data_IF_994655287763
#
_entry.id   IF_994655287763
#
_cell.length_a   1.000
_cell.length_b   1.000
_cell.length_c   1.000
_cell.angle_alpha   90.00
_cell.angle_beta   90.00
_cell.angle_gamma   90.00
#
_symmetry.space_group_name_H-M   'P 1'
#
loop_
_entity.id
_entity.type
_entity.pdbx_description
1 polymer ?
#
# COMPACT_ATOMS: atom_id res chain seq x y z
N UNK A 1 2.88 21.26 -11.44
CA UNK A 1 4.34 19.91 -11.96
C UNK A 1 4.20 18.91 -12.40
N UNK A 2 4.31 18.43 -13.57
CA UNK A 2 3.84 17.26 -14.45
C UNK A 2 4.77 16.31 -13.66
N UNK A 3 3.95 15.38 -12.74
CA UNK A 3 4.42 14.43 -12.30
C UNK A 3 4.70 13.75 -13.17
N UNK A 4 6.14 13.22 -13.92
CA UNK A 4 6.35 12.27 -14.93
C UNK A 4 5.95 10.60 -14.78
N UNK A 5 4.35 10.22 -15.18
CA UNK A 5 4.16 8.91 -14.95
C UNK A 5 5.13 8.20 -15.57
N UNK A 6 5.74 7.59 -14.57
CA UNK A 6 6.84 6.44 -14.68
C UNK A 6 6.52 5.40 -15.57
N UNK A 7 5.11 5.28 -15.21
CA UNK A 7 4.52 3.95 -14.91
C UNK A 7 3.32 4.04 -16.21
N UNK A 8 2.70 2.73 -16.74
CA UNK A 8 1.35 2.68 -17.06
C UNK A 8 0.42 2.90 -15.96
N UNK A 9 0.68 2.60 -15.18
CA UNK A 9 -0.15 2.45 -13.44
C UNK A 9 0.63 2.74 -12.82
N UNK A 10 0.06 3.70 -11.86
CA UNK A 10 0.62 4.24 -10.58
C UNK A 10 -0.02 4.31 -9.32
N UNK A 11 0.28 3.53 -8.34
CA UNK A 11 -0.59 3.25 -7.20
C UNK A 11 -0.17 4.43 -6.16
N UNK A 12 -0.25 4.96 -5.86
CA UNK A 12 0.07 5.45 -4.13
C UNK A 12 -0.69 5.41 -3.18
N UNK A 13 -0.29 4.90 -2.01
CA UNK A 13 -0.81 4.06 -0.82
C UNK A 13 -0.06 4.87 0.41
N UNK A 14 -1.34 4.81 1.60
CA UNK A 14 -0.88 5.55 2.74
C UNK A 14 -1.44 4.50 4.42
N UNK A 15 -0.86 4.67 5.03
CA UNK A 15 -1.03 4.55 6.22
C UNK A 15 -1.47 5.42 7.53
N UNK A 16 -2.48 5.85 8.02
CA UNK A 16 -2.86 7.02 8.96
C UNK A 16 -3.82 6.31 10.12
N UNK A 17 -3.48 7.25 11.03
CA UNK A 17 -4.11 7.22 12.89
C UNK A 17 -4.90 8.25 12.63
N UNK A 18 -6.13 7.88 12.94
CA UNK A 18 -6.83 9.19 13.23
C UNK A 18 -7.56 8.90 14.63
N UNK A 19 -7.43 9.50 15.85
CA UNK A 19 -7.80 9.25 17.17
C UNK A 19 -7.54 7.71 17.03
N UNK A 20 -8.48 6.98 18.05
CA UNK A 20 -8.42 5.40 17.95
C UNK A 20 -8.01 4.61 16.71
N UNK A 21 -8.65 5.27 16.06
CA UNK A 21 -8.83 4.49 14.59
C UNK A 21 -7.45 4.82 13.92
N UNK A 22 -7.20 3.23 13.04
CA UNK A 22 -6.15 3.04 12.24
C UNK A 22 -6.40 2.44 10.79
N UNK A 23 -6.08 3.27 9.92
CA UNK A 23 -6.57 2.80 8.49
C UNK A 23 -5.16 2.64 7.53
N UNK A 24 -5.45 2.33 6.29
CA UNK A 24 -4.91 2.11 4.90
C UNK A 24 -5.71 2.16 4.07
N UNK A 25 -4.89 2.96 2.78
CA UNK A 25 -5.51 3.44 1.90
C UNK A 25 -4.85 3.13 0.60
N UNK A 26 -5.00 2.84 -0.84
CA UNK A 26 -4.43 3.30 -2.12
C UNK A 26 -5.15 3.95 -2.83
N UNK A 27 -4.93 4.13 -3.90
CA UNK A 27 -5.34 4.83 -5.24
C UNK A 27 -4.59 4.49 -6.52
N UNK A 28 -5.48 4.31 -7.18
CA UNK A 28 -5.18 3.99 -9.04
C UNK A 28 -5.05 4.35 -9.54
N UNK A 29 -4.39 5.08 -10.60
CA UNK A 29 -4.08 5.23 -11.65
C UNK A 29 -3.31 4.58 -12.39
N UNK A 30 -4.09 5.36 -13.65
CA UNK A 30 -4.16 4.49 -15.33
C UNK A 30 -3.62 5.80 -15.89
N UNK A 31 -2.50 6.16 -16.76
CA UNK A 31 -2.08 7.35 -17.39
C UNK A 31 -2.39 8.58 -16.42
N UNK A 32 -2.31 8.91 -15.56
CA UNK A 32 -2.64 9.46 -14.76
C UNK A 32 -4.12 10.28 -14.43
N UNK A 33 -5.10 8.96 -14.76
CA UNK A 33 -6.71 9.23 -14.47
C UNK A 33 -6.50 8.00 -13.19
N UNK A 34 -7.55 8.85 -12.20
CA UNK A 34 -7.74 7.44 -11.39
C UNK A 34 -9.14 6.62 -12.22
N UNK A 35 -8.53 5.39 -11.40
CA UNK A 35 -9.38 4.40 -12.21
C UNK A 35 -9.97 3.28 -10.67
N UNK A 36 -9.15 3.26 -9.89
CA UNK A 36 -9.88 2.99 -8.16
C UNK A 36 -9.14 3.51 -6.98
N UNK A 37 -9.96 3.19 -6.23
CA UNK A 37 -9.25 3.34 -4.79
C UNK A 37 -9.77 2.22 -3.51
N UNK A 38 -8.66 2.00 -2.78
CA UNK A 38 -9.37 1.48 -1.52
C UNK A 38 -9.06 2.12 -0.47
N UNK A 39 -9.99 1.79 0.93
CA UNK A 39 -9.74 1.98 1.88
C UNK A 39 -10.20 0.60 2.82
N UNK A 40 -9.34 0.66 4.00
CA UNK A 40 -9.25 -0.54 4.81
C UNK A 40 -9.05 0.25 6.64
N UNK A 41 -10.14 -0.40 7.38
CA UNK A 41 -10.27 -0.35 8.57
C UNK A 41 -9.04 -1.35 9.35
N UNK A 42 -8.50 -0.90 10.18
CA UNK A 42 -7.20 -1.84 10.71
C UNK A 42 -7.98 -1.68 12.14
N UNK A 43 -7.27 -2.77 13.12
CA UNK A 43 -7.73 -2.68 14.39
C UNK A 43 -7.03 -2.16 14.53
N UNK A 44 -7.29 -1.44 16.45
CA UNK A 44 -6.25 0.35 17.03
C UNK A 44 -5.00 -0.43 17.34
N UNK A 45 -4.63 -1.64 17.82
CA UNK A 45 -3.59 -1.90 18.16
C UNK A 45 -2.65 -1.60 17.00
N UNK A 46 -2.92 -1.72 15.81
CA UNK A 46 -1.77 -1.72 14.93
C UNK A 46 -0.99 -0.04 14.81
N UNK A 47 0.22 -0.17 14.49
CA UNK A 47 1.26 0.67 14.35
C UNK A 47 0.92 1.64 12.89
N UNK A 48 1.29 2.84 12.74
CA UNK A 48 0.89 3.50 12.01
C UNK A 48 1.92 2.77 10.64
N UNK A 49 3.29 2.47 10.92
CA UNK A 49 4.38 2.04 10.30
C UNK A 49 3.55 0.27 9.60
N UNK A 50 2.94 -0.28 10.60
CA UNK A 50 1.94 -1.93 10.31
C UNK A 50 1.26 -1.09 8.76
N UNK A 51 0.15 -0.09 9.15
CA UNK A 51 -1.00 0.67 8.01
C UNK A 51 0.02 0.85 6.97
N UNK A 52 0.99 1.28 7.09
CA UNK A 52 1.63 1.81 5.60
C UNK A 52 2.20 0.11 5.27
N UNK A 53 2.69 -0.74 5.59
CA UNK A 53 3.15 -1.68 5.23
C UNK A 53 1.97 -2.56 4.25
N UNK A 54 0.94 -2.81 5.52
CA UNK A 54 -0.39 -3.08 5.06
C UNK A 54 -1.12 -2.46 3.54
N UNK A 55 -0.91 -0.90 3.43
CA UNK A 55 -0.96 -0.61 2.28
C UNK A 55 -0.47 -0.99 0.68
N UNK A 56 0.98 -0.90 1.38
CA UNK A 56 1.22 -1.83 0.31
C UNK A 56 1.06 -3.20 -0.04
N UNK A 57 0.62 -3.76 0.59
CA UNK A 57 0.36 -5.35 1.19
C UNK A 57 -0.79 -5.73 -0.19
N UNK A 58 -2.03 -4.52 0.05
CA UNK A 58 -3.04 -4.92 -0.41
C UNK A 58 -3.29 -4.11 -1.81
N UNK A 59 -2.02 -2.83 -2.10
CA UNK A 59 -2.38 -2.97 -3.51
C UNK A 59 -1.52 -3.70 -4.38
N UNK A 60 -0.35 -4.83 -3.54
CA UNK A 60 -0.02 -5.69 -4.64
C UNK A 60 -1.00 -6.82 -4.51
N UNK A 61 -2.12 -7.74 -3.31
CA UNK A 61 -3.20 -7.61 -4.12
C UNK A 61 -4.27 -7.48 -5.08
N UNK A 62 -4.08 -6.25 -5.27
CA UNK A 62 -4.85 -5.35 -6.01
C UNK A 62 -4.56 -5.40 -7.22
N UNK A 63 -3.17 -5.53 -7.94
CA UNK A 63 -2.71 -6.10 -8.78
C UNK A 63 -2.51 -7.43 -9.47
N UNK A 64 -2.66 -8.19 -8.46
CA UNK A 64 -2.18 -9.74 -8.58
C UNK A 64 -4.25 -10.00 -9.35
N UNK A 65 -4.86 -9.20 -8.39
CA UNK A 65 -6.87 -9.49 -8.53
C UNK A 65 -7.05 -8.71 -10.20
N UNK A 66 -6.59 -7.77 -10.40
CA UNK A 66 -7.24 -7.15 -11.28
C UNK A 66 -6.58 -7.09 -12.42
N UNK A 67 -4.91 -7.07 -12.86
CA UNK A 67 -4.98 -6.99 -13.39
C UNK A 67 -4.07 -8.65 -14.47
N UNK A 68 -4.44 -8.91 -15.42
CA UNK A 68 -4.46 -10.25 -16.24
C UNK A 68 -3.24 -9.64 -17.52
N UNK A 69 -3.21 -8.58 -17.77
CA UNK A 69 -1.86 -8.30 -18.82
C UNK A 69 -0.83 -7.54 -18.03
N UNK A 70 0.54 -7.86 -18.96
CA UNK A 70 1.62 -6.99 -18.37
C UNK A 70 1.50 -5.68 -18.57
N UNK A 71 1.65 -5.01 -17.23
CA UNK A 71 1.90 -3.56 -16.87
C UNK A 71 3.23 -2.95 -16.43
N UNK A 72 3.73 -2.01 -16.71
CA UNK A 72 4.65 -1.14 -15.95
C UNK A 72 4.08 -0.15 -14.97
N UNK A 73 4.24 -0.72 -13.37
CA UNK A 73 3.51 -0.06 -12.33
C UNK A 73 4.50 0.25 -11.64
N UNK A 74 4.11 1.37 -10.77
CA UNK A 74 5.11 1.79 -10.05
C UNK A 74 4.07 2.12 -8.82
N UNK A 75 4.47 1.70 -7.20
CA UNK A 75 3.71 1.75 -6.49
C UNK A 75 4.68 2.89 -5.38
N UNK A 76 4.12 3.69 -4.90
CA UNK A 76 4.54 5.24 -4.21
C UNK A 76 4.20 4.78 -3.10
N UNK A 77 5.28 5.31 -2.22
CA UNK A 77 4.97 5.25 -0.54
C UNK A 77 5.69 6.51 0.14
N UNK A 78 5.24 6.90 1.22
CA UNK A 78 5.74 7.88 1.90
C UNK A 78 6.38 7.23 3.30
N UNK A 79 5.99 6.04 3.34
CA UNK A 79 6.81 5.28 4.51
C UNK A 79 8.24 4.76 4.00
N UNK A 80 9.72 5.29 4.14
CA UNK A 80 10.94 5.24 3.56
C UNK A 80 11.64 4.19 4.54
N UNK A 81 10.90 3.77 6.24
CA UNK A 81 11.38 2.58 6.43
C UNK A 81 10.90 1.12 5.88
N UNK A 82 9.69 1.38 5.71
CA UNK A 82 8.68 0.46 4.66
C UNK A 82 9.64 -0.50 3.23
N UNK A 83 9.78 0.78 2.61
CA UNK A 83 10.38 0.61 1.05
C UNK A 83 12.19 0.09 1.96
N UNK A 84 12.71 0.62 2.84
CA UNK A 84 13.96 -0.29 2.96
C UNK A 84 13.58 -1.51 3.93
N UNK A 85 13.03 -2.03 4.67
CA UNK A 85 12.68 -3.05 4.94
C UNK A 85 12.52 -4.15 3.55
N UNK A 86 11.87 -3.44 2.91
CA UNK A 86 11.50 -4.29 1.45
C UNK A 86 12.66 -4.51 0.61
N UNK A 87 13.89 -3.67 1.14
CA UNK A 87 15.09 -3.72 0.17
C UNK A 87 15.88 -4.82 0.98
N UNK A 88 15.58 -4.83 2.64
CA UNK A 88 16.71 -5.82 2.99
C UNK A 88 16.52 -7.17 3.08
N UNK A 89 17.69 -7.92 3.38
CA UNK A 89 17.47 -9.45 3.06
C UNK A 89 17.38 -10.28 4.54
N UNK A 90 17.58 -9.45 5.54
CA UNK A 90 17.45 -9.77 7.05
C UNK A 90 16.26 -9.46 7.80
N UNK A 91 14.75 -9.24 7.29
CA UNK A 91 14.03 -8.78 7.82
C UNK A 91 12.96 -9.44 8.31
N UNK A 92 12.84 -9.53 9.75
CA UNK A 92 11.94 -10.88 10.31
C UNK A 92 10.53 -10.05 10.71
N UNK A 93 10.39 -9.28 9.58
CA UNK A 93 8.65 -9.10 9.35
C UNK A 93 7.98 -9.74 8.82
N UNK A 94 7.18 -10.55 9.18
CA UNK A 94 5.81 -11.07 8.35
C UNK A 94 4.97 -10.36 7.91
N UNK A 95 4.64 -9.62 7.93
CA UNK A 95 4.04 -8.84 6.38
C UNK A 95 4.87 -8.33 5.35
N UNK A 96 6.38 -7.77 5.54
CA UNK A 96 7.59 -7.20 4.89
C UNK A 96 7.86 -8.90 3.92
N UNK A 97 7.70 -9.81 4.74
CA UNK A 97 8.25 -11.41 3.84
C UNK A 97 6.93 -11.67 3.17
N UNK A 98 5.33 -11.29 3.38
CA UNK A 98 4.35 -11.55 3.14
C UNK A 98 4.12 -10.73 1.20
N UNK A 99 4.54 -9.49 1.32
CA UNK A 99 4.78 -8.46 0.51
C UNK A 99 6.05 -9.12 -0.91
N UNK A 100 7.46 -9.65 -0.15
CA UNK A 100 7.78 -9.93 -0.98
C UNK A 100 7.99 -11.36 -1.41
N UNK A 101 7.01 -12.35 -0.87
CA UNK A 101 6.52 -13.68 -1.54
C UNK A 101 5.14 -13.35 -2.67
N UNK A 102 4.76 -11.99 -2.21
CA UNK A 102 3.49 -11.15 -3.45
C UNK A 102 4.27 -11.05 -4.51
N UNK A 103 5.10 -10.14 -4.46
CA UNK A 103 5.49 -9.54 -5.61
C UNK A 103 7.00 -10.68 -6.61
N UNK A 104 6.74 -11.37 -6.28
CA UNK A 104 7.41 -12.76 -6.09
C UNK A 104 6.53 -13.77 -7.12
N UNK A 105 5.36 -13.45 -6.96
CA UNK A 105 4.52 -14.47 -7.71
C UNK A 105 3.82 -13.22 -9.09
N UNK A 106 3.59 -12.41 -9.00
CA UNK A 106 3.49 -11.35 -9.85
C UNK A 106 4.67 -10.44 -11.30
N UNK A 107 5.93 -10.44 -10.29
CA UNK A 107 7.03 -9.71 -11.04
C UNK A 107 7.27 -10.55 -12.53
N UNK A 108 6.84 -11.67 -12.34
CA UNK A 108 7.09 -12.25 -13.64
C UNK A 108 5.95 -11.97 -14.90
N UNK A 109 4.94 -11.14 -14.45
CA UNK A 109 3.95 -10.61 -15.46
C UNK A 109 4.16 -9.15 -16.05
N UNK A 110 4.43 -8.18 -14.81
CA UNK A 110 4.66 -6.90 -14.42
C UNK A 110 5.84 -6.34 -13.88
N UNK A 111 6.40 -5.04 -14.80
CA UNK A 111 7.60 -4.73 -14.37
C UNK A 111 7.13 -3.70 -13.31
N UNK A 112 7.24 -4.02 -11.80
CA UNK A 112 6.94 -3.27 -10.75
C UNK A 112 8.39 -2.60 -9.87
N UNK A 113 8.00 -1.27 -10.10
CA UNK A 113 9.07 -0.48 -9.02
C UNK A 113 8.02 0.07 -7.91
N UNK A 114 8.95 0.03 -6.83
CA UNK A 114 8.76 0.95 -5.56
C UNK A 114 9.68 2.16 -5.82
N UNK A 115 8.52 3.06 -5.43
CA UNK A 115 9.47 4.98 -5.13
C UNK A 115 8.88 5.41 -4.02
N UNK A 116 9.74 5.99 -3.41
CA UNK A 116 9.45 7.07 -2.03
C UNK A 116 9.05 8.36 -2.44
N UNK A 117 8.17 8.88 -1.83
CA UNK A 117 7.75 9.90 -2.10
C UNK A 117 7.60 10.77 -0.70
N UNK A 118 7.80 12.24 -0.55
CA UNK A 118 7.57 12.81 0.77
C UNK A 118 6.92 13.32 0.50
N UNK A 119 6.11 12.95 1.92
CA UNK A 119 4.74 13.47 2.49
C UNK A 119 4.44 14.88 2.61
N UNK A 120 2.86 15.02 2.41
CA UNK A 120 2.54 16.40 2.57
C UNK A 120 3.60 17.82 1.88
N UNK A 121 3.67 17.58 0.31
CA UNK A 121 4.77 18.11 -0.45
C UNK A 121 3.73 18.22 -1.43
N UNK A 122 2.73 18.07 -1.76
CA UNK A 122 1.52 18.51 -2.81
C UNK A 122 1.95 17.54 -3.86
N UNK A 123 1.95 16.24 -3.25
CA UNK A 123 2.27 15.01 -4.65
C UNK A 123 0.57 14.76 -5.13
N UNK A 124 0.13 14.99 -5.47
CA UNK A 124 -1.72 14.96 -5.69
C UNK A 124 -2.39 13.44 -5.74
N UNK A 125 -1.38 12.71 -5.84
CA UNK A 125 -1.47 11.03 -5.86
C UNK A 125 -1.30 10.84 -4.67
N UNK A 126 -0.18 10.78 -3.46
CA UNK A 126 0.02 10.79 -2.40
C UNK A 126 -1.62 11.54 -1.67
N UNK A 127 -1.63 13.18 -1.63
CA UNK A 127 -2.23 13.86 -1.00
C UNK A 127 -4.18 13.30 -1.33
N UNK A 128 -3.73 12.72 -2.47
CA UNK A 128 -5.50 12.27 -2.65
C UNK A 128 -5.40 10.45 -1.76
N UNK A 129 -4.02 9.69 -1.85
CA UNK A 129 -4.33 8.80 -0.84
C UNK A 129 -4.48 8.87 0.77
N UNK A 130 -3.95 9.88 1.14
CA UNK A 130 -4.20 10.63 2.55
C UNK A 130 -5.52 11.24 2.59
N UNK A 131 -5.94 11.98 1.73
CA UNK A 131 -7.50 12.25 1.79
C UNK A 131 -8.67 11.01 2.00
N UNK A 132 -8.46 9.91 1.16
CA UNK A 132 -9.13 8.70 1.32
C UNK A 132 -8.95 8.20 2.89
N UNK A 133 -8.00 7.79 3.01
CA UNK A 133 -7.75 7.41 4.40
C UNK A 133 -8.57 8.33 5.32
N UNK A 134 -8.46 9.73 5.41
CA UNK A 134 -9.22 10.58 6.45
C UNK A 134 -10.61 10.64 6.50
N UNK A 135 -11.24 10.37 5.40
CA UNK A 135 -13.13 10.92 5.28
C UNK A 135 -13.69 9.33 5.91
N UNK A 136 -14.70 9.62 6.96
CA UNK A 136 -15.37 8.74 7.30
C UNK A 136 -15.93 8.21 6.62
N UNK A 137 -16.67 8.03 5.40
CA UNK A 137 -17.04 7.26 4.90
C UNK A 137 -16.70 5.78 4.08
N UNK A 138 -17.01 5.06 5.08
CA UNK A 138 -16.50 3.69 4.86
C UNK A 138 -17.24 3.14 3.72
N UNK A 139 -17.07 3.57 1.99
CA UNK A 139 -17.45 3.16 1.21
C UNK A 139 -15.99 2.06 0.98
N UNK A 140 -17.09 0.76 0.59
CA UNK A 140 -16.48 -0.15 -0.69
C UNK A 140 -15.92 -1.64 -0.21
N UNK A 141 -15.68 -1.61 1.27
CA UNK A 141 -15.00 -2.93 1.88
C UNK A 141 -15.28 -2.78 3.59
N UNK A 142 -16.48 -3.21 3.96
CA UNK A 142 -17.05 -3.27 5.31
C UNK A 142 -16.24 -4.55 5.68
N UNK A 143 -14.63 -4.61 6.01
CA UNK A 143 -14.21 -5.89 6.70
C UNK A 143 -13.01 -5.16 7.54
N UNK A 144 -13.84 -5.76 8.74
CA UNK A 144 -12.43 -5.53 10.31
C UNK A 144 -11.65 -6.84 9.36
N UNK A 145 -10.10 -5.96 9.04
CA UNK A 145 -9.15 -6.80 8.31
C UNK A 145 -8.46 -7.43 9.99
N UNK A 146 -8.10 -8.33 10.41
CA UNK A 146 -7.33 -8.80 11.15
C UNK A 146 -6.38 -9.03 10.11
N UNK A 147 -5.22 -8.49 10.32
CA UNK A 147 -3.86 -8.87 9.03
C UNK A 147 -3.34 -9.91 9.88
N UNK A 148 -3.14 -11.09 9.45
CA UNK A 148 -2.85 -12.38 9.57
C UNK A 148 -1.58 -12.34 10.28
N UNK A 149 -0.86 -11.12 9.54
CA UNK A 149 0.62 -11.19 10.36
C UNK A 149 0.61 -10.93 11.78
N UNK A 150 -0.11 -10.78 12.45
CA UNK A 150 -0.31 -10.52 13.74
C UNK A 150 -0.11 -11.43 15.35
N UNK A 151 -0.59 -12.59 14.43
CA UNK A 151 -0.70 -13.77 15.44
C UNK A 151 0.84 -13.82 15.95
N UNK A 152 0.79 -13.08 17.26
CA UNK A 152 2.11 -13.57 17.86
C UNK A 152 2.18 -15.25 18.00
N UNK A 153 3.26 -15.57 17.81
CA UNK A 153 3.90 -17.06 17.92
C UNK A 153 4.37 -17.00 18.92
N UNK A 154 2.91 -17.46 19.81
CA UNK A 154 3.45 -18.19 20.98
C UNK A 154 4.44 -19.32 20.90
N UNK A 155 5.55 -18.96 21.01
CA UNK A 155 6.45 -20.28 21.39
C UNK A 155 6.02 -20.85 22.57
N UNK A 156 5.66 -21.84 22.92
CA UNK A 156 5.95 -22.57 24.17
C UNK A 156 6.90 -23.78 24.13
#
# INVERSE_FOLDING_TARGET
>A
MNFDCFGELDIFTDGSRFGESVGLSFVVYYYGIEIDYSKIKLEKFNSVFQAELAAIYFAMKWIKKNLSKSYSIVVYSDCLSGLQALKSYDCNNSLVMDIKCLYKEIEGLHNIKFRWVKSHVGIEGNERADSVGQRGDFGCFQGVFHCPAFKKNGYY
#
